data_IF_338927233683
#
_entry.id   IF_338927233683
#
_cell.length_a   1.000
_cell.length_b   1.000
_cell.length_c   1.000
_cell.angle_alpha   90.00
_cell.angle_beta   90.00
_cell.angle_gamma   90.00
#
_symmetry.space_group_name_H-M   'P 1'
#
loop_
_entity.id
_entity.type
_entity.pdbx_description
1 polymer ?
#
# COMPACT_ATOMS: atom_id res chain seq x y z
N UNK A 1 1.40 -0.60 31.24
CA UNK A 1 3.35 -0.35 30.79
C UNK A 1 2.67 -2.01 29.27
N UNK A 2 3.24 -1.14 28.28
CA UNK A 2 2.78 -1.92 26.73
C UNK A 2 3.36 -2.77 26.68
N UNK A 3 3.06 -4.42 27.05
CA UNK A 3 4.52 -5.79 26.98
C UNK A 3 3.16 -7.03 25.78
N UNK A 4 4.15 -7.62 25.14
CA UNK A 4 3.54 -8.63 24.66
C UNK A 4 4.07 -10.03 25.25
N UNK A 5 3.03 -10.74 25.60
CA UNK A 5 3.30 -11.66 26.47
C UNK A 5 3.19 -12.79 25.53
N UNK A 6 4.37 -14.19 25.63
CA UNK A 6 4.20 -14.98 25.24
C UNK A 6 4.20 -16.46 25.45
N UNK A 7 3.10 -17.06 25.99
CA UNK A 7 3.37 -18.73 26.98
C UNK A 7 4.22 -19.63 26.81
N UNK A 8 5.04 -19.64 28.11
CA UNK A 8 6.24 -21.08 27.71
C UNK A 8 5.74 -22.43 28.81
N UNK A 9 6.60 -22.85 28.03
CA UNK A 9 6.84 -23.91 29.13
C UNK A 9 8.56 -24.34 29.18
N UNK A 10 8.82 -24.06 30.14
CA UNK A 10 10.10 -24.90 30.58
C UNK A 10 10.45 -25.89 31.40
N UNK A 11 11.40 -26.55 31.54
CA UNK A 11 11.76 -27.80 32.59
C UNK A 11 13.01 -27.17 33.40
N UNK A 12 12.60 -27.17 34.92
CA UNK A 12 13.61 -26.61 35.39
C UNK A 12 13.70 -27.07 36.93
N UNK A 13 14.89 -27.67 37.56
CA UNK A 13 14.78 -28.70 39.30
C UNK A 13 13.88 -29.78 39.07
N UNK A 14 13.89 -30.27 38.32
CA UNK A 14 13.22 -31.82 37.70
C UNK A 14 11.90 -31.73 37.49
N UNK A 15 11.40 -30.71 37.24
CA UNK A 15 9.96 -30.57 36.79
C UNK A 15 9.48 -29.59 35.96
N UNK A 16 8.50 -29.61 35.03
CA UNK A 16 7.76 -28.65 34.19
C UNK A 16 7.18 -27.15 34.76
N UNK A 17 7.85 -25.80 34.20
CA UNK A 17 7.12 -25.08 35.06
C UNK A 17 6.05 -24.41 33.65
N UNK A 18 4.90 -23.95 34.00
CA UNK A 18 4.51 -22.26 33.14
C UNK A 18 5.09 -21.15 33.30
N UNK A 19 5.77 -20.38 32.24
CA UNK A 19 5.95 -19.00 32.20
C UNK A 19 5.75 -18.40 31.46
N UNK A 20 6.27 -16.70 31.50
CA UNK A 20 5.99 -16.38 30.25
C UNK A 20 7.06 -15.26 29.44
N UNK A 21 7.39 -15.17 28.03
CA UNK A 21 8.38 -14.45 28.07
C UNK A 21 7.67 -12.97 27.50
N UNK A 22 8.25 -12.10 28.21
CA UNK A 22 7.89 -10.70 27.97
C UNK A 22 8.07 -9.81 27.07
N UNK A 23 8.20 -9.50 26.22
CA UNK A 23 8.57 -8.75 24.88
C UNK A 23 7.78 -7.37 25.55
N UNK A 24 8.87 -6.88 25.94
CA UNK A 24 8.98 -4.97 26.16
C UNK A 24 9.24 -4.21 25.49
N UNK A 25 8.45 -3.11 25.61
CA UNK A 25 8.50 -1.99 24.26
C UNK A 25 8.15 -2.94 22.93
N UNK A 26 7.05 -3.19 22.44
CA UNK A 26 6.61 -3.71 21.34
C UNK A 26 6.66 -2.55 20.54
N UNK A 27 6.67 -1.22 20.58
CA UNK A 27 7.04 -0.64 19.25
C UNK A 27 8.56 -0.71 18.39
N UNK A 28 8.98 -1.44 19.06
CA UNK A 28 10.05 -1.69 18.43
C UNK A 28 9.58 -3.25 17.45
N UNK A 29 10.65 -3.15 16.36
CA UNK A 29 10.99 -4.14 15.04
C UNK A 29 11.06 -5.48 15.90
N UNK A 30 10.33 -6.79 15.82
CA UNK A 30 10.88 -7.98 16.37
C UNK A 30 10.63 -9.26 15.34
N UNK A 31 11.11 -9.89 14.79
CA UNK A 31 11.81 -10.65 13.52
C UNK A 31 11.40 -12.32 14.09
N UNK A 32 10.48 -13.32 13.89
CA UNK A 32 10.60 -14.70 14.25
C UNK A 32 10.89 -15.51 13.15
N UNK A 33 12.00 -16.37 14.11
CA UNK A 33 12.82 -16.90 12.63
C UNK A 33 12.13 -18.36 13.37
N UNK A 34 12.48 -19.11 11.82
CA UNK A 34 11.90 -20.70 12.34
C UNK A 34 11.75 -21.63 11.03
N UNK A 35 11.71 -22.74 10.86
CA UNK A 35 11.60 -23.57 9.71
C UNK A 35 10.08 -23.90 9.58
N UNK A 36 9.27 -24.04 7.98
CA UNK A 36 8.10 -24.31 7.65
C UNK A 36 7.47 -25.03 9.11
N UNK A 37 6.51 -24.92 9.40
CA UNK A 37 5.86 -26.12 10.22
C UNK A 37 6.02 -25.70 11.86
N UNK A 38 7.10 -25.15 11.97
CA UNK A 38 7.69 -24.67 13.74
C UNK A 38 6.72 -23.91 14.66
N UNK A 39 5.26 -23.69 13.82
CA UNK A 39 4.49 -23.45 14.82
C UNK A 39 4.70 -21.64 15.20
N UNK A 40 4.95 -20.81 14.51
CA UNK A 40 5.26 -19.43 14.48
C UNK A 40 4.08 -18.55 14.31
N UNK A 41 3.40 -18.61 13.62
CA UNK A 41 2.19 -18.01 13.57
C UNK A 41 0.95 -18.85 14.58
N UNK A 42 1.01 -19.94 14.99
CA UNK A 42 0.17 -20.73 16.22
C UNK A 42 0.57 -19.73 17.68
N UNK A 43 2.39 -19.95 17.68
CA UNK A 43 2.79 -19.63 19.26
C UNK A 43 2.73 -18.04 19.25
N UNK A 44 3.32 -17.43 17.66
CA UNK A 44 3.58 -15.89 18.34
C UNK A 44 2.99 -15.04 17.95
N UNK A 45 2.53 -15.02 16.19
CA UNK A 45 1.75 -14.37 15.64
C UNK A 45 0.07 -13.95 16.09
N UNK A 46 -0.47 -15.28 16.51
CA UNK A 46 -1.99 -15.11 16.73
C UNK A 46 -1.79 -14.60 18.11
N UNK A 47 -1.35 -14.88 19.11
CA UNK A 47 -0.70 -14.57 20.26
C UNK A 47 -0.95 -13.06 20.24
N UNK A 48 0.09 -12.21 19.55
CA UNK A 48 0.34 -10.91 19.08
C UNK A 48 -0.59 -10.29 18.59
N UNK A 49 -1.87 -10.69 17.70
CA UNK A 49 -3.24 -10.40 17.00
C UNK A 49 -3.87 -10.15 18.27
N UNK A 50 -4.31 -11.17 18.91
CA UNK A 50 -5.32 -11.23 20.08
C UNK A 50 -4.81 -10.10 21.08
N UNK A 51 -3.58 -10.15 21.59
CA UNK A 51 -3.11 -9.26 22.78
C UNK A 51 -3.44 -7.47 22.19
N UNK A 52 -2.88 -7.37 21.21
CA UNK A 52 -3.14 -5.80 20.45
C UNK A 52 -4.61 -5.39 20.46
N UNK A 53 -5.75 -6.57 20.09
CA UNK A 53 -6.95 -5.89 19.96
C UNK A 53 -7.67 -5.68 21.25
N UNK A 54 -7.20 -7.00 22.32
CA UNK A 54 -7.53 -6.14 23.66
C UNK A 54 -7.31 -5.63 24.18
N UNK A 55 -6.23 -4.78 23.60
CA UNK A 55 -5.58 -3.33 24.08
C UNK A 55 -5.94 -2.07 23.37
N UNK A 56 -7.00 -2.41 22.16
CA UNK A 56 -6.99 -1.48 21.44
C UNK A 56 -6.09 -1.09 20.47
N UNK A 57 -5.51 -1.77 19.65
CA UNK A 57 -4.36 -1.15 19.05
C UNK A 57 -4.84 -1.16 17.49
N UNK A 58 -4.65 -0.54 16.67
CA UNK A 58 -5.13 -0.44 15.13
C UNK A 58 -3.92 -1.52 14.75
N UNK A 59 -4.20 -2.47 13.55
CA UNK A 59 -3.15 -2.83 13.31
C UNK A 59 -3.32 -2.99 11.56
N UNK A 60 -1.94 -3.71 10.86
CA UNK A 60 -2.51 -3.96 9.35
C UNK A 60 -1.64 -5.33 9.81
N UNK A 61 -2.45 -6.03 9.10
CA UNK A 61 -2.22 -7.95 9.11
C UNK A 61 -2.01 -8.39 7.68
N UNK A 62 -0.88 -8.89 7.14
CA UNK A 62 -0.19 -9.56 5.87
C UNK A 62 -0.40 -10.77 6.36
N UNK A 63 -1.44 -11.44 5.39
CA UNK A 63 -1.84 -12.90 5.56
C UNK A 63 -1.47 -13.22 4.04
N UNK A 64 -0.86 -13.92 3.90
CA UNK A 64 0.27 -14.72 2.87
C UNK A 64 -0.72 -15.86 2.74
N UNK A 65 -1.05 -16.84 3.39
CA UNK A 65 -2.18 -18.06 3.91
C UNK A 65 -3.71 -17.50 4.00
N UNK A 66 -4.12 -16.71 3.18
CA UNK A 66 -5.60 -16.46 3.49
C UNK A 66 -6.47 -17.48 3.59
N UNK A 67 -7.19 -17.77 4.54
CA UNK A 67 -7.77 -16.70 5.41
C UNK A 67 -7.47 -16.83 6.59
N UNK A 68 -6.03 -17.43 7.59
CA UNK A 68 -5.90 -17.84 8.99
C UNK A 68 -6.03 -16.96 9.45
N UNK A 69 -5.08 -15.77 9.46
CA UNK A 69 -4.71 -14.96 10.38
C UNK A 69 -5.89 -13.64 10.57
N UNK A 70 -6.83 -13.40 9.20
CA UNK A 70 -7.76 -12.78 9.04
C UNK A 70 -8.90 -12.90 10.14
N UNK A 71 -9.55 -14.61 9.84
CA UNK A 71 -10.55 -14.90 10.15
C UNK A 71 -9.94 -15.18 11.60
N UNK A 72 -9.22 -15.18 12.47
CA UNK A 72 -8.62 -14.97 14.04
C UNK A 72 -8.48 -13.60 14.67
N UNK A 73 -8.22 -12.70 13.43
CA UNK A 73 -8.18 -11.29 14.11
C UNK A 73 -9.67 -10.78 14.16
N UNK A 74 -10.58 -11.55 12.87
CA UNK A 74 -11.78 -10.87 12.87
C UNK A 74 -12.67 -11.14 13.92
N UNK A 75 -12.24 -12.83 14.15
CA UNK A 75 -13.31 -13.44 15.01
C UNK A 75 -12.95 -13.01 16.74
N UNK A 76 -11.82 -12.25 17.01
CA UNK A 76 -11.26 -12.12 17.97
C UNK A 76 -11.56 -10.65 18.45
N UNK A 77 -11.90 -9.75 17.55
CA UNK A 77 -12.54 -8.98 17.55
C UNK A 77 -13.74 -8.31 17.89
N UNK A 78 -14.43 -9.57 17.61
CA UNK A 78 -16.25 -9.43 17.94
C UNK A 78 -16.25 -9.96 19.43
N UNK A 79 -15.20 -10.86 19.67
CA UNK A 79 -15.68 -10.93 21.58
C UNK A 79 -15.06 -10.23 22.20
N UNK A 80 -14.30 -9.38 21.64
CA UNK A 80 -12.81 -8.08 22.42
C UNK A 80 -13.43 -6.57 21.92
N UNK A 81 -14.65 -6.26 22.16
CA UNK A 81 -14.56 -4.78 21.46
C UNK A 81 -14.17 -4.00 22.29
N UNK A 82 -14.53 -4.19 23.60
CA UNK A 82 -14.13 -3.67 24.85
C UNK A 82 -12.62 -2.47 25.03
N UNK A 83 -11.85 -3.47 24.14
CA UNK A 83 -10.51 -2.80 24.44
C UNK A 83 -10.06 -1.47 23.84
N UNK A 84 -11.28 -1.12 22.75
CA UNK A 84 -11.82 0.23 21.75
C UNK A 84 -12.56 1.27 22.46
N UNK A 85 -11.99 2.46 22.27
CA UNK A 85 -13.09 3.38 22.78
C UNK A 85 -14.16 3.72 22.32
N UNK A 86 -13.64 3.71 20.44
CA UNK A 86 -14.14 3.75 19.57
C UNK A 86 -14.75 2.49 19.12
N UNK A 87 -15.86 1.83 18.06
CA UNK A 87 -16.17 0.91 17.59
C UNK A 87 -15.04 0.26 16.64
N UNK A 88 -14.05 -0.22 16.68
CA UNK A 88 -13.26 -0.72 15.27
C UNK A 88 -13.97 -0.87 14.06
N UNK A 89 -13.24 -0.74 12.85
CA UNK A 89 -13.39 -0.93 11.65
C UNK A 89 -12.82 -2.16 10.78
N UNK A 90 -13.03 -3.33 10.96
CA UNK A 90 -12.58 -4.42 10.20
C UNK A 90 -12.41 -3.88 8.15
N UNK A 91 -11.31 -4.43 8.06
CA UNK A 91 -11.55 -4.19 6.23
C UNK A 91 -10.66 -5.48 5.89
N UNK A 92 -10.70 -5.47 4.52
CA UNK A 92 -10.13 -7.22 4.04
C UNK A 92 -9.54 -6.53 2.64
N UNK A 93 -8.33 -6.49 2.08
CA UNK A 93 -8.30 -6.43 0.94
C UNK A 93 -7.68 -7.65 0.63
N UNK A 94 -8.13 -8.13 -0.38
CA UNK A 94 -8.09 -9.42 -1.45
C UNK A 94 -8.22 -9.46 -2.13
N UNK A 95 -6.92 -9.87 -3.07
CA UNK A 95 -6.75 -9.47 -4.73
C UNK A 95 -7.61 -10.90 -5.44
N UNK A 96 -7.55 -12.03 -4.88
CA UNK A 96 -7.78 -13.92 -5.43
C UNK A 96 -9.43 -13.29 -5.27
N UNK A 97 -10.07 -12.92 -4.32
CA UNK A 97 -11.62 -12.87 -4.47
C UNK A 97 -11.45 -11.78 -3.84
N UNK A 98 -12.20 -10.83 -5.16
CA UNK A 98 -12.85 -9.52 -4.92
C UNK A 98 -13.91 -9.41 -4.63
N UNK A 99 -15.20 -10.26 -4.07
CA UNK A 99 -16.53 -10.47 -3.66
C UNK A 99 -16.19 -10.41 -2.06
N UNK A 100 -15.00 -10.70 -1.62
CA UNK A 100 -14.25 -11.01 -0.15
C UNK A 100 -13.58 -9.82 0.00
N UNK A 101 -13.17 -8.48 -0.96
CA UNK A 101 -12.81 -7.55 -0.70
C UNK A 101 -13.15 -6.19 -0.35
N UNK A 102 -13.10 -5.42 0.33
CA UNK A 102 -12.64 -3.79 0.34
C UNK A 102 -12.04 -3.51 -0.35
N UNK A 103 -12.46 -1.99 -1.60
CA UNK A 103 -12.03 -1.88 -2.36
C UNK A 103 -11.28 -0.10 -1.94
N UNK A 104 -10.08 -0.20 -2.59
CA UNK A 104 -9.16 0.42 -2.07
C UNK A 104 -7.91 0.76 -3.18
N UNK A 105 -8.20 2.14 -3.47
CA UNK A 105 -7.29 3.02 -4.28
C UNK A 105 -6.25 3.69 -3.82
N UNK A 106 -5.38 3.13 -4.28
CA UNK A 106 -3.75 3.56 -3.68
C UNK A 106 -3.29 4.96 -4.51
N UNK A 107 -4.01 5.85 -5.38
CA UNK A 107 -3.58 6.94 -5.68
C UNK A 107 -5.57 7.52 -5.63
N UNK A 108 -5.56 7.40 -4.47
CA UNK A 108 -6.90 8.45 -4.38
C UNK A 108 -6.53 9.64 -4.14
N UNK A 109 -7.07 11.33 -4.71
CA UNK A 109 -6.91 12.09 -5.27
C UNK A 109 -6.67 12.78 -3.63
N UNK A 110 -7.79 12.68 -2.64
CA UNK A 110 -7.70 13.20 -1.66
C UNK A 110 -6.13 13.49 -0.60
N UNK A 111 -5.01 11.88 -0.85
CA UNK A 111 -4.62 11.95 -0.52
C UNK A 111 -3.21 12.83 -1.31
N UNK A 112 -3.17 13.81 -2.53
CA UNK A 112 -2.19 13.99 -3.15
C UNK A 112 -2.69 15.81 -2.64
N UNK A 113 -2.09 16.64 -2.25
CA UNK A 113 -1.80 18.00 -2.05
C UNK A 113 -1.63 18.35 -3.14
N UNK A 114 0.08 18.60 -4.07
CA UNK A 114 0.56 18.44 -4.94
C UNK A 114 1.42 17.53 -5.52
N UNK A 115 2.09 18.17 -7.06
CA UNK A 115 2.45 16.85 -7.87
C UNK A 115 3.32 15.96 -6.80
N UNK A 116 3.92 16.51 -6.45
CA UNK A 116 4.77 15.93 -5.81
C UNK A 116 4.67 14.14 -4.87
N UNK A 117 3.25 14.84 -4.36
CA UNK A 117 2.02 13.64 -3.81
C UNK A 117 2.40 12.13 -4.97
N UNK A 118 1.99 12.92 -6.26
CA UNK A 118 1.47 12.05 -7.41
C UNK A 118 2.57 11.56 -7.81
N UNK A 119 4.28 12.09 -7.94
CA UNK A 119 5.40 11.20 -7.88
C UNK A 119 5.51 10.52 -7.16
N UNK A 120 5.59 10.75 -5.39
CA UNK A 120 5.70 9.47 -4.73
C UNK A 120 5.07 8.76 -4.79
N UNK A 121 3.76 8.75 -5.47
CA UNK A 121 2.67 7.81 -5.59
C UNK A 121 3.41 6.54 -6.68
N UNK A 122 3.58 7.31 -7.62
CA UNK A 122 4.18 6.74 -8.94
C UNK A 122 5.40 6.29 -8.69
N UNK A 123 6.22 6.75 -7.65
CA UNK A 123 7.65 6.25 -7.46
C UNK A 123 7.62 4.94 -6.68
N UNK A 124 6.66 4.90 -5.64
CA UNK A 124 7.03 3.62 -4.79
C UNK A 124 5.77 2.63 -5.65
N UNK A 125 4.80 3.01 -6.27
CA UNK A 125 4.53 2.04 -7.56
C UNK A 125 5.08 1.15 -8.15
N UNK A 126 5.90 1.87 -9.00
CA UNK A 126 6.93 1.56 -10.28
C UNK A 126 7.91 0.86 -9.82
N UNK A 127 8.49 0.95 -7.99
CA UNK A 127 9.54 0.49 -7.84
C UNK A 127 9.45 -0.73 -7.15
N UNK A 128 8.06 -0.85 -6.64
CA UNK A 128 7.73 -2.49 -5.67
C UNK A 128 7.31 -3.39 -6.87
N UNK A 129 7.20 -2.79 -8.16
CA UNK A 129 6.72 -3.92 -9.33
C UNK A 129 8.53 -4.41 -10.09
N UNK A 130 9.03 -3.51 -10.27
CA UNK A 130 10.52 -3.73 -10.45
C UNK A 130 11.66 -3.18 -9.21
N UNK A 131 12.15 -4.41 -8.68
CA UNK A 131 12.55 -4.28 -7.57
C UNK A 131 14.46 -3.82 -8.23
N UNK A 132 14.76 -4.43 -9.19
CA UNK A 132 16.09 -4.01 -9.74
C UNK A 132 16.30 -2.50 -9.68
N UNK A 133 15.01 -1.42 -10.12
CA UNK A 133 15.26 -0.32 -10.24
C UNK A 133 15.38 0.58 -8.55
N UNK A 134 15.37 -0.15 -7.37
CA UNK A 134 15.98 0.60 -6.08
C UNK A 134 17.64 0.81 -6.77
N UNK A 135 18.23 -0.46 -6.93
CA UNK A 135 19.70 -0.26 -7.32
C UNK A 135 20.16 1.03 -8.55
N UNK A 136 19.07 1.51 -9.34
CA UNK A 136 19.28 2.16 -10.60
C UNK A 136 18.67 3.25 -10.48
N UNK A 137 18.42 3.99 -8.71
CA UNK A 137 18.20 5.43 -8.94
C UNK A 137 18.77 6.56 -9.51
N UNK A 138 18.33 7.19 -10.06
CA UNK A 138 18.80 8.79 -11.15
C UNK A 138 19.13 7.97 -12.66
N UNK A 139 18.79 6.55 -12.92
CA UNK A 139 19.21 6.02 -14.33
C UNK A 139 17.97 6.78 -15.15
N UNK A 140 18.16 7.57 -16.24
CA UNK A 140 17.32 7.69 -17.36
C UNK A 140 16.10 6.99 -17.34
N UNK A 141 15.71 5.83 -17.67
CA UNK A 141 14.79 4.54 -17.70
C UNK A 141 14.49 4.31 -16.65
N UNK A 142 14.50 4.87 -15.38
CA UNK A 142 13.92 4.42 -13.99
C UNK A 142 13.33 5.55 -14.35
N UNK A 143 13.83 6.85 -14.23
CA UNK A 143 13.12 8.15 -13.84
C UNK A 143 11.76 8.47 -14.75
N UNK A 144 11.88 8.16 -15.73
CA UNK A 144 11.57 9.49 -17.19
C UNK A 144 9.75 8.28 -16.78
N UNK A 145 10.26 7.18 -17.13
CA UNK A 145 8.80 6.09 -16.58
C UNK A 145 7.83 6.24 -15.20
N UNK A 146 8.87 6.80 -14.19
CA UNK A 146 7.71 7.42 -12.62
C UNK A 146 7.51 8.82 -13.03
N UNK A 147 8.35 9.82 -14.00
CA UNK A 147 7.47 11.26 -14.19
C UNK A 147 6.13 10.88 -15.56
N UNK A 148 6.26 10.39 -16.27
CA UNK A 148 5.19 9.63 -16.69
C UNK A 148 3.99 9.47 -16.22
N UNK A 149 4.17 8.22 -15.38
CA UNK A 149 2.83 8.10 -14.50
C UNK A 149 2.77 9.04 -13.50
N UNK A 150 3.62 9.67 -12.60
CA UNK A 150 3.11 10.87 -12.24
C UNK A 150 2.58 11.86 -13.01
N UNK A 151 2.66 11.98 -13.73
CA UNK A 151 2.08 13.26 -14.87
C UNK A 151 0.80 12.56 -15.02
N UNK A 152 0.40 11.03 -15.12
CA UNK A 152 -0.78 10.96 -15.70
C UNK A 152 -1.56 10.79 -14.45
N UNK A 153 -1.15 10.42 -12.68
CA UNK A 153 -2.03 10.50 -11.93
C UNK A 153 -2.09 12.16 -11.27
N UNK A 154 -1.21 13.14 -11.56
CA UNK A 154 -1.48 14.45 -11.50
C UNK A 154 -2.63 14.92 -12.40
N UNK A 155 -2.69 14.34 -13.34
CA UNK A 155 -3.55 15.34 -14.50
C UNK A 155 -5.14 14.53 -14.41
N UNK A 156 -5.19 12.93 -13.52
CA UNK A 156 -6.96 12.60 -13.07
C UNK A 156 -6.92 13.05 -11.96
N UNK A 157 -6.35 13.33 -11.21
CA UNK A 157 -6.35 14.13 -9.38
C UNK A 157 -6.55 15.58 -10.18
N UNK A 158 -6.69 16.01 -10.76
CA UNK A 158 -7.33 17.65 -11.33
C UNK A 158 -8.13 17.61 -12.14
N UNK A 159 -8.56 16.61 -13.08
CA UNK A 159 -9.89 16.57 -14.13
C UNK A 159 -11.06 16.01 -13.33
N UNK A 160 -11.90 16.80 -13.58
CA UNK A 160 -13.35 16.56 -12.90
C UNK A 160 -13.26 16.52 -11.65
N UNK A 161 -12.29 16.75 -10.85
CA UNK A 161 -12.09 16.93 -9.28
C UNK A 161 -11.91 15.28 -9.12
N UNK A 162 -10.52 14.71 -9.53
CA UNK A 162 -10.64 13.62 -9.50
C UNK A 162 -11.41 12.19 -9.48
N UNK A 163 -12.52 12.89 -10.21
CA UNK A 163 -13.39 11.65 -10.48
C UNK A 163 -12.54 10.19 -10.68
N UNK A 164 -11.75 10.63 -11.58
CA UNK A 164 -11.26 9.76 -12.40
C UNK A 164 -9.67 9.19 -12.03
N UNK A 165 -9.69 9.71 -10.98
CA UNK A 165 -8.05 9.29 -10.40
C UNK A 165 -8.23 8.02 -9.71
N UNK A 166 -8.33 6.81 -10.53
CA UNK A 166 -8.19 5.69 -9.72
C UNK A 166 -6.86 4.62 -10.63
N UNK A 167 -6.23 3.98 -9.66
CA UNK A 167 -5.33 3.24 -10.43
C UNK A 167 -5.50 2.11 -11.76
N UNK A 168 -7.17 1.85 -12.04
CA UNK A 168 -7.02 1.05 -13.29
C UNK A 168 -7.67 2.12 -14.57
N UNK A 169 -7.93 3.38 -14.25
CA UNK A 169 -7.89 4.38 -15.10
C UNK A 169 -6.82 5.35 -15.50
N UNK A 170 -5.72 5.20 -14.43
CA UNK A 170 -4.14 5.50 -14.70
C UNK A 170 -3.53 4.80 -15.60
N UNK A 171 -3.78 4.09 -15.36
CA UNK A 171 -3.30 2.29 -16.47
C UNK A 171 -3.85 2.36 -17.86
N UNK A 172 -4.73 2.65 -17.62
CA UNK A 172 -5.46 2.63 -18.64
C UNK A 172 -5.59 3.71 -20.18
N UNK A 173 -5.12 4.78 -19.09
CA UNK A 173 -4.60 6.32 -20.08
C UNK A 173 -3.66 5.81 -20.13
N UNK A 174 -2.56 5.58 -19.58
CA UNK A 174 -1.07 5.30 -20.14
C UNK A 174 -1.08 4.32 -21.19
N UNK A 175 -2.24 3.26 -21.57
CA UNK A 175 -1.82 2.07 -22.55
C UNK A 175 -2.21 3.14 -23.74
N UNK A 176 -3.02 4.02 -23.97
CA UNK A 176 -3.27 4.68 -24.69
C UNK A 176 -2.14 5.30 -25.86
N UNK A 177 -2.66 5.85 -27.39
CA UNK A 177 -1.32 5.73 -27.73
C UNK A 177 -0.70 7.50 -27.52
N UNK A 178 0.28 7.55 -27.58
CA UNK A 178 1.26 8.86 -27.08
C UNK A 178 0.50 9.82 -27.68
N UNK A 179 0.40 9.77 -29.20
CA UNK A 179 -0.33 10.68 -29.39
C UNK A 179 -1.30 11.57 -29.40
N UNK A 180 -2.37 10.66 -28.84
CA UNK A 180 -3.59 10.84 -27.83
C UNK A 180 -3.35 11.21 -26.63
N UNK A 181 -2.50 10.82 -26.17
CA UNK A 181 -2.27 11.43 -24.33
C UNK A 181 -1.41 12.87 -24.24
N UNK A 182 -0.42 12.85 -24.95
CA UNK A 182 0.53 13.97 -24.80
C UNK A 182 -0.19 14.66 -25.31
N UNK A 183 -0.70 15.78 -26.23
CA UNK A 183 -1.88 16.79 -26.50
C UNK A 183 -3.06 17.22 -25.49
N UNK A 184 -3.58 15.76 -24.53
CA UNK A 184 -4.51 15.93 -23.41
C UNK A 184 -3.47 16.69 -21.80
N UNK A 185 -2.08 15.81 -21.97
CA UNK A 185 -1.60 16.16 -20.82
C UNK A 185 -1.18 17.68 -20.80
N UNK A 186 -0.02 17.76 -22.24
CA UNK A 186 0.20 19.40 -22.49
C UNK A 186 -0.80 20.27 -22.35
N UNK A 187 -1.75 20.08 -22.63
CA UNK A 187 -3.20 21.18 -22.03
C UNK A 187 -2.90 21.68 -20.84
N UNK A 188 -2.66 21.43 -19.65
CA UNK A 188 -2.51 21.34 -18.01
C UNK A 188 -0.66 22.05 -17.80
N UNK A 189 -0.70 23.29 -17.85
CA UNK A 189 0.16 24.19 -17.73
C UNK A 189 1.07 23.62 -16.39
N UNK A 190 0.44 23.02 -15.32
CA UNK A 190 1.35 22.34 -14.38
C UNK A 190 2.15 21.19 -15.16
N UNK A 191 1.51 20.56 -15.89
CA UNK A 191 2.77 19.18 -16.45
C UNK A 191 3.81 19.49 -17.23
N UNK A 192 3.61 20.83 -17.80
CA UNK A 192 4.75 21.47 -19.03
C UNK A 192 5.89 21.04 -18.70
N UNK A 193 6.56 21.07 -17.74
CA UNK A 193 8.08 21.01 -17.28
C UNK A 193 8.23 19.43 -17.21
N UNK A 194 7.42 18.80 -16.64
CA UNK A 194 7.36 17.27 -16.13
C UNK A 194 7.37 16.76 -17.69
N UNK A 195 6.58 16.98 -18.78
CA UNK A 195 6.64 16.06 -19.95
C UNK A 195 7.53 16.61 -21.24
N UNK A 196 8.16 18.03 -20.92
CA UNK A 196 9.15 18.64 -21.85
C UNK A 196 9.99 17.50 -22.36
N UNK A 197 10.96 16.98 -21.64
CA UNK A 197 11.61 15.34 -22.11
C UNK A 197 11.11 14.36 -23.18
N UNK A 198 9.44 14.10 -23.25
CA UNK A 198 9.38 13.31 -24.16
C UNK A 198 8.61 14.09 -24.73
N UNK A 199 8.44 15.57 -24.53
CA UNK A 199 7.90 16.60 -26.04
C UNK A 199 8.84 17.08 -26.44
N UNK A 200 10.05 17.09 -26.45
CA UNK A 200 11.57 16.89 -27.50
C UNK A 200 12.14 15.92 -27.98
N UNK A 201 11.74 14.72 -27.50
CA UNK A 201 11.77 13.46 -28.06
C UNK A 201 10.84 13.39 -29.26
N UNK A 202 9.47 13.55 -29.02
CA UNK A 202 8.69 13.62 -29.80
C UNK A 202 8.73 14.42 -30.89
N UNK A 203 8.82 15.75 -30.90
CA UNK A 203 8.80 16.76 -31.68
C UNK A 203 10.32 16.55 -32.66
N UNK A 204 11.30 16.04 -31.87
CA UNK A 204 12.91 16.20 -32.22
C UNK A 204 13.20 15.12 -33.17
N UNK A 205 11.90 14.13 -33.43
CA UNK A 205 12.14 12.78 -34.20
C UNK A 205 13.04 11.87 -33.60
N UNK A 206 13.02 11.79 -32.13
CA UNK A 206 13.68 10.79 -31.37
C UNK A 206 12.96 10.09 -31.35
N UNK A 207 12.34 9.45 -32.28
CA UNK A 207 10.70 8.31 -31.90
C UNK A 207 11.08 6.82 -30.80
N UNK A 208 12.49 6.59 -31.34
CA UNK A 208 13.22 5.11 -30.48
C UNK A 208 13.11 5.57 -29.25
N UNK A 209 13.54 6.51 -28.95
CA UNK A 209 13.98 7.14 -27.23
C UNK A 209 12.57 7.07 -26.39
N UNK A 210 11.72 8.22 -27.31
CA UNK A 210 10.22 8.17 -26.91
C UNK A 210 9.50 7.09 -26.52
N UNK A 211 9.45 5.89 -27.70
CA UNK A 211 9.22 4.63 -27.59
C UNK A 211 9.77 3.86 -26.26
N UNK A 212 10.90 3.35 -25.87
CA UNK A 212 11.79 2.86 -24.81
C UNK A 212 11.42 4.15 -23.26
N UNK A 213 10.84 5.21 -23.41
CA UNK A 213 10.57 5.76 -22.00
C UNK A 213 9.23 5.38 -21.85
N UNK A 214 8.31 5.23 -22.84
CA UNK A 214 7.02 4.49 -22.85
C UNK A 214 7.08 3.38 -22.66
N UNK A 215 7.48 2.48 -23.43
CA UNK A 215 7.58 1.08 -23.11
C UNK A 215 8.36 0.88 -21.40
N UNK A 216 8.82 1.09 -20.92
CA UNK A 216 9.86 1.02 -19.59
C UNK A 216 8.57 1.75 -18.61
N UNK A 217 7.62 2.05 -18.94
CA UNK A 217 6.50 2.73 -17.97
C UNK A 217 5.34 1.56 -18.21
N UNK A 218 4.95 1.16 -19.33
CA UNK A 218 3.90 0.32 -19.65
C UNK A 218 4.16 -1.26 -19.19
N UNK A 219 5.28 -1.92 -19.28
CA UNK A 219 5.86 -3.10 -19.05
C UNK A 219 5.83 -3.66 -17.40
N UNK A 220 6.05 -2.74 -16.38
CA UNK A 220 5.77 -3.01 -15.32
C UNK A 220 4.28 -2.86 -15.16
N UNK A 221 3.38 -1.94 -15.10
CA UNK A 221 2.22 -1.62 -15.09
C UNK A 221 1.17 -2.62 -15.34
N UNK A 222 1.81 -3.36 -16.78
CA UNK A 222 1.10 -4.95 -17.43
C UNK A 222 0.24 -5.92 -16.53
N UNK A 223 1.75 -5.70 -15.32
CA UNK A 223 1.34 -7.12 -14.92
C UNK A 223 0.05 -6.90 -14.01
N UNK A 224 -0.34 -5.81 -13.66
CA UNK A 224 -1.36 -5.17 -12.85
C UNK A 224 -2.90 -5.33 -13.22
N UNK A 225 -2.52 -5.20 -14.75
CA UNK A 225 -4.28 -5.75 -15.54
C UNK A 225 -4.66 -6.54 -15.63
N UNK A 226 -5.63 -6.91 -14.60
CA UNK A 226 -6.27 -7.85 -14.25
C UNK A 226 -7.58 -7.50 -14.04
N UNK A 227 -8.40 -8.00 -13.88
CA UNK A 227 -10.40 -7.75 -13.12
C UNK A 227 -10.38 -8.01 -11.49
N UNK A 228 -9.64 -9.07 -11.38
CA UNK A 228 -9.75 -8.67 -9.60
C UNK A 228 -8.96 -7.59 -9.30
N UNK A 229 -8.04 -7.14 -9.75
CA UNK A 229 -7.02 -6.01 -9.33
C UNK A 229 -7.57 -4.86 -9.91
N UNK A 230 -8.36 -4.57 -10.54
CA UNK A 230 -8.70 -3.21 -11.61
C UNK A 230 -10.17 -3.21 -10.42
N UNK A 231 -11.18 -3.97 -9.99
CA UNK A 231 -12.07 -4.21 -9.14
C UNK A 231 -11.68 -3.76 -7.80
N UNK A 232 -10.74 -3.64 -7.04
CA UNK A 232 -10.15 -3.41 -5.98
C UNK A 232 -9.32 -2.35 -5.98
N UNK A 233 -8.46 -1.90 -6.79
CA UNK A 233 -8.48 -0.74 -6.84
C UNK A 233 -9.31 0.44 -7.46
N UNK A 234 -10.73 0.52 -7.52
CA UNK A 234 -11.09 1.09 -8.39
C UNK A 234 -12.17 2.58 -7.52
N UNK A 235 -11.96 2.55 -6.43
CA UNK A 235 -12.75 3.09 -5.43
C UNK A 235 -11.54 2.89 -4.00
N UNK A 236 -12.61 3.57 -3.01
CA UNK A 236 -11.84 3.92 -1.44
C UNK A 236 -13.23 3.58 -0.86
N UNK A 237 -13.14 2.31 0.35
CA UNK A 237 -13.84 2.24 0.91
C UNK A 237 -13.61 2.44 2.23
N UNK A 238 -12.09 2.73 2.66
CA UNK A 238 -11.54 3.56 3.35
C UNK A 238 -10.04 4.25 3.16
N UNK A 239 -10.17 4.67 4.17
CA UNK A 239 -8.59 5.49 3.90
C UNK A 239 -6.88 4.49 4.57
N UNK A 240 -6.21 5.25 3.84
CA UNK A 240 -4.72 4.20 4.18
C UNK A 240 -4.25 4.81 4.69
N UNK A 241 -4.60 6.30 4.74
CA UNK A 241 -3.74 7.21 6.00
C UNK A 241 -4.14 6.93 7.09
N UNK A 242 -2.80 6.66 7.49
CA UNK A 242 -2.74 5.48 9.09
C UNK A 242 -2.25 6.85 9.88
N UNK A 243 -1.89 8.11 9.78
CA UNK A 243 -1.16 9.48 9.98
C UNK A 243 -2.30 9.94 10.66
N UNK A 244 -3.63 10.10 9.63
CA UNK A 244 -5.09 10.83 10.23
C UNK A 244 -5.53 10.01 11.55
N UNK A 245 -5.36 9.04 10.93
CA UNK A 245 -6.26 7.63 11.90
C UNK A 245 -5.44 7.77 13.18
N UNK A 246 -4.32 7.97 13.21
CA UNK A 246 -3.23 7.99 14.36
C UNK A 246 -3.67 9.41 15.52
N UNK A 247 -3.78 10.63 14.54
CA UNK A 247 -3.78 12.14 15.34
C UNK A 247 -4.70 12.03 15.69
N UNK A 248 -6.11 11.56 14.91
CA UNK A 248 -7.58 11.13 15.55
C UNK A 248 -7.81 10.49 17.12
N UNK A 249 -6.49 9.28 16.99
CA UNK A 249 -6.76 8.53 17.48
C UNK A 249 -6.00 8.98 19.23
N UNK A 250 -4.92 9.49 18.41
CA UNK A 250 -3.64 10.13 19.48
C UNK A 250 -3.63 11.37 20.23
N UNK A 251 -4.68 12.05 19.49
CA UNK A 251 -4.72 13.79 20.37
C UNK A 251 -6.29 13.48 21.05
N UNK A 252 -5.72 13.09 22.73
CA UNK A 252 -6.56 13.50 23.41
C UNK A 252 -6.71 15.06 23.81
N UNK A 253 -7.80 15.70 23.16
CA UNK A 253 -8.00 16.69 23.71
C UNK A 253 -7.12 17.35 24.18
N UNK A 254 -6.18 18.26 23.73
CA UNK A 254 -5.98 19.54 24.87
C UNK A 254 -7.11 20.67 24.89
N UNK A 255 -7.68 20.47 25.90
CA UNK A 255 -8.55 21.32 26.76
C UNK A 255 -7.40 21.79 27.44
#
# INVERSE_FOLDING_TARGET
MYKRQLPTRFYYKKRWNNGWINVVNPFRASIVLGTPGSGKSYAVVNSFIKQQIEKGFSMYVYDFKFSDLSTIAYNHLLNHPEGYKVKPKFYVINFDDPRRSHRCNPIHPDFMEDITDAYESAYTIMLNLNKSWVQKQGDFFVESPIILFASIIWYLKIYQNGKYCTFPHAIEFLNRRYEDIFPILTSYPELENYLSPFMDAWLGGAAEQLMGQIASAKIPLSRMISPQLYWVMSDSEFTLDINLSLIHISEPTRL
#
